data_IF_458847138900
#
_entry.id   IF_458847138900
#
_cell.length_a   1.000
_cell.length_b   1.000
_cell.length_c   1.000
_cell.angle_alpha   90.00
_cell.angle_beta   90.00
_cell.angle_gamma   90.00
#
_symmetry.space_group_name_H-M   'P 1'
#
loop_
_entity.id
_entity.type
_entity.pdbx_description
1 polymer ?
#
# COMPACT_ATOMS: atom_id res chain seq x y z
N UNK A 1 10.91 -7.58 0.89
CA UNK A 1 9.96 -6.27 -0.08
C UNK A 1 10.53 -5.62 -0.27
N UNK A 2 10.53 -4.80 -1.48
CA UNK A 2 11.26 -3.60 -2.19
C UNK A 2 10.73 -2.63 -2.43
N UNK A 3 11.13 -1.33 -2.01
CA UNK A 3 10.48 0.25 -1.93
C UNK A 3 9.84 0.59 -3.14
N UNK A 4 8.30 0.35 -3.27
CA UNK A 4 7.56 0.76 -4.02
C UNK A 4 6.80 -0.06 -4.96
N UNK A 5 7.01 -1.75 -4.12
CA UNK A 5 6.30 -2.84 -4.70
C UNK A 5 5.00 -2.70 -4.14
N UNK A 6 3.66 -3.26 -4.73
CA UNK A 6 2.37 -3.59 -4.10
C UNK A 6 2.24 -5.09 -3.45
N UNK A 7 1.88 -5.01 -2.49
CA UNK A 7 1.29 -6.42 -1.96
C UNK A 7 0.10 -6.51 -1.24
N UNK A 8 -0.51 -8.18 -1.57
CA UNK A 8 -2.09 -8.10 -1.29
C UNK A 8 -2.12 -7.91 0.43
N UNK A 9 -2.92 -7.23 1.29
CA UNK A 9 -3.30 -7.26 2.61
C UNK A 9 -4.02 -8.71 2.69
N UNK A 10 -3.15 -9.19 3.63
CA UNK A 10 -3.58 -10.92 3.81
C UNK A 10 -4.62 -11.13 4.40
N UNK A 11 -5.92 -10.36 4.09
CA UNK A 11 -7.36 -10.63 4.20
C UNK A 11 -8.70 -10.10 3.83
N UNK A 12 -8.04 -9.46 2.71
CA UNK A 12 -9.26 -8.73 1.99
C UNK A 12 -8.59 -8.51 -0.29
N UNK A 13 -9.56 -7.48 -0.25
CA UNK A 13 -9.32 -7.35 -2.00
C UNK A 13 -9.34 -6.07 -1.78
N UNK A 14 -7.55 -5.98 -0.76
CA UNK A 14 -6.78 -4.43 -0.57
C UNK A 14 -5.39 -4.82 -1.06
N UNK A 15 -4.65 -3.63 -1.21
CA UNK A 15 -3.42 -3.53 -1.49
C UNK A 15 -2.35 -3.06 -0.50
N UNK A 16 -1.25 -3.12 -0.62
CA UNK A 16 -0.49 -2.23 0.48
C UNK A 16 0.80 -1.45 -0.75
N UNK A 17 1.16 -0.37 -0.65
CA UNK A 17 2.49 0.18 -1.05
C UNK A 17 3.66 0.39 -0.34
N UNK A 18 4.65 -0.52 -0.25
CA UNK A 18 5.89 -0.41 0.26
C UNK A 18 6.26 1.12 0.29
N UNK A 19 6.08 2.17 0.83
CA UNK A 19 6.94 3.62 0.78
C UNK A 19 8.41 3.66 1.91
N UNK A 20 8.77 2.30 2.74
CA UNK A 20 10.06 2.32 3.23
C UNK A 20 11.17 2.87 2.76
N UNK A 21 11.99 3.67 3.27
CA UNK A 21 13.28 3.76 2.70
C UNK A 21 14.53 2.61 3.00
N UNK A 22 14.71 2.53 1.80
CA UNK A 22 15.46 0.96 1.45
C UNK A 22 17.16 1.03 2.91
N UNK A 23 17.40 2.30 3.41
CA UNK A 23 18.21 1.99 4.56
C UNK A 23 17.79 1.42 6.00
N UNK A 24 16.59 1.52 5.65
CA UNK A 24 16.04 0.66 6.57
C UNK A 24 15.18 -0.46 6.24
N UNK A 25 15.59 -1.30 5.46
CA UNK A 25 15.25 -2.48 4.71
C UNK A 25 15.34 -3.93 5.62
N UNK A 26 16.29 -3.83 6.49
CA UNK A 26 16.58 -5.10 7.47
C UNK A 26 15.34 -5.04 8.75
N UNK A 27 14.74 -4.07 9.09
CA UNK A 27 13.18 -3.82 9.78
C UNK A 27 12.37 -5.12 9.50
N UNK A 28 12.25 -5.49 10.71
CA UNK A 28 11.17 -6.58 10.39
C UNK A 28 9.23 -5.92 10.38
N UNK A 29 9.33 -4.71 10.15
CA UNK A 29 8.50 -3.62 9.97
C UNK A 29 8.51 -2.91 8.80
N UNK A 30 7.30 -2.58 8.17
CA UNK A 30 6.78 -1.71 6.99
C UNK A 30 5.84 -0.67 7.27
N UNK A 31 6.99 0.44 6.79
CA UNK A 31 6.06 1.61 6.30
C UNK A 31 5.22 1.51 5.32
N UNK A 32 4.33 1.36 4.93
CA UNK A 32 3.22 1.12 4.02
C UNK A 32 1.82 1.99 4.02
N UNK A 33 1.23 2.26 2.70
CA UNK A 33 0.15 3.22 2.47
C UNK A 33 -0.87 2.10 1.67
N UNK A 34 -2.48 2.44 2.28
CA UNK A 34 -3.59 1.28 1.69
C UNK A 34 -3.45 1.87 0.03
N UNK A 35 -3.62 0.88 -0.62
CA UNK A 35 -4.41 1.32 -2.12
C UNK A 35 -5.91 0.81 -1.56
N UNK A 36 -6.87 1.45 -1.70
CA UNK A 36 -8.45 1.37 -1.99
C UNK A 36 -8.51 1.12 -3.07
N UNK A 37 -9.51 0.21 -3.67
CA UNK A 37 -10.55 0.45 -5.22
C UNK A 37 -10.98 1.45 -4.96
N UNK A 38 -10.85 2.63 -5.79
CA UNK A 38 -11.52 3.31 -6.74
C UNK A 38 -13.26 3.86 -6.05
N UNK A 39 -14.12 2.25 -6.62
CA UNK A 39 -15.19 2.08 -6.24
C UNK A 39 -15.38 2.14 -5.16
N UNK A 40 -14.65 2.20 -4.02
CA UNK A 40 -14.55 1.74 -2.57
C UNK A 40 -14.23 2.88 -1.89
N UNK A 41 -13.17 3.80 -2.33
CA UNK A 41 -12.77 4.97 -1.81
C UNK A 41 -13.17 6.56 -1.29
N UNK A 42 -12.98 7.18 -0.47
CA UNK A 42 -13.45 7.89 -0.35
C UNK A 42 -13.04 9.64 -1.54
N UNK A 43 -13.13 9.99 -1.66
CA UNK A 43 -13.07 11.48 -2.78
C UNK A 43 -11.89 11.88 -2.91
N UNK A 44 -10.97 11.31 -3.35
CA UNK A 44 -9.78 11.86 -3.18
C UNK A 44 -9.23 12.93 -3.52
N UNK A 45 -8.25 13.59 -2.45
CA UNK A 45 -7.52 14.72 -2.22
C UNK A 45 -6.89 15.01 -3.74
N UNK A 46 -6.72 15.44 -4.80
CA UNK A 46 -5.82 14.97 -5.97
C UNK A 46 -4.51 15.30 -5.70
N UNK A 47 -3.84 15.75 -4.68
CA UNK A 47 -2.08 15.84 -4.63
C UNK A 47 -2.00 14.80 -3.70
N UNK A 48 -2.64 14.30 -2.63
CA UNK A 48 -2.22 13.89 -1.27
C UNK A 48 -2.88 12.19 -1.88
N UNK A 49 -3.82 11.77 -2.49
CA UNK A 49 -4.58 10.45 -3.29
C UNK A 49 -4.06 10.43 -3.98
N UNK A 50 -3.01 10.04 -4.97
CA UNK A 50 -2.98 9.82 -6.07
C UNK A 50 -3.06 8.24 -6.19
N UNK A 51 -4.39 8.04 -8.23
CA UNK A 51 -4.67 7.12 -8.44
C UNK A 51 -3.68 6.34 -9.17
N UNK A 52 -3.46 4.84 -8.89
CA UNK A 52 -3.14 4.14 -9.72
C UNK A 52 -3.68 2.91 -10.65
N UNK A 53 -3.18 2.77 -11.30
CA UNK A 53 -3.65 1.72 -12.17
C UNK A 53 -2.81 -0.01 -11.78
N UNK A 54 -3.53 -0.78 -11.26
CA UNK A 54 -3.09 -1.97 -10.67
C UNK A 54 -4.02 -3.44 -10.90
N UNK A 55 -3.32 -4.15 -11.46
CA UNK A 55 -3.77 -5.43 -12.60
C UNK A 55 -5.44 -4.98 -13.42
N UNK A 56 -5.15 -3.66 -14.19
CA UNK A 56 -6.26 -3.24 -15.03
C UNK A 56 -7.42 -2.61 -13.90
N UNK A 57 -7.69 -2.42 -12.87
CA UNK A 57 -8.47 -1.48 -11.67
C UNK A 57 -7.91 -0.70 -11.18
N UNK A 58 -8.99 0.39 -11.18
CA UNK A 58 -8.03 1.66 -10.19
C UNK A 58 -8.00 1.69 -9.00
N UNK A 59 -6.94 2.05 -8.54
CA UNK A 59 -6.99 1.88 -6.97
C UNK A 59 -6.47 4.03 -6.51
N UNK A 60 -6.85 4.07 -5.10
CA UNK A 60 -6.69 5.40 -4.64
C UNK A 60 -5.36 5.00 -2.94
N UNK A 61 -4.60 5.65 -3.53
CA UNK A 61 -2.96 5.82 -2.54
C UNK A 61 -3.78 6.61 -1.42
N UNK A 62 -4.09 6.16 -0.28
CA UNK A 62 -4.64 6.68 0.84
C UNK A 62 -3.33 7.43 1.82
N UNK A 63 -2.65 8.28 1.52
CA UNK A 63 -2.01 8.46 2.19
C UNK A 63 -1.46 8.90 3.81
N UNK A 64 -2.87 9.16 4.00
CA UNK A 64 -3.25 9.95 5.08
C UNK A 64 -3.36 8.53 6.66
N UNK A 65 -3.43 7.53 5.61
CA UNK A 65 -3.73 6.42 6.15
C UNK A 65 -2.38 5.24 6.66
N UNK A 66 -1.39 5.91 6.43
CA UNK A 66 -0.08 5.55 6.12
C UNK A 66 0.22 4.44 7.94
N UNK A 67 0.90 3.24 7.89
CA UNK A 67 0.77 2.58 8.31
C UNK A 67 1.99 1.66 9.26
N UNK A 68 2.57 1.16 10.11
CA UNK A 68 3.64 0.40 10.01
C UNK A 68 3.24 -0.93 10.24
N UNK A 69 3.64 -1.97 9.24
CA UNK A 69 2.46 -3.44 8.89
C UNK A 69 4.09 -4.48 9.30
N UNK A 70 3.55 -5.31 10.01
CA UNK A 70 4.32 -6.73 10.25
C UNK A 70 4.26 -7.42 9.07
N UNK A 71 5.36 -7.29 8.07
CA UNK A 71 4.88 -8.67 6.58
C UNK A 71 5.86 -9.99 7.36
N UNK A 72 5.06 -11.16 7.54
CA UNK A 72 5.51 -11.87 7.77
C UNK A 72 6.04 -12.82 6.10
N UNK A 73 7.45 -12.72 6.13
CA UNK A 73 7.88 -13.40 4.89
C UNK A 73 6.92 -14.98 5.07
N UNK A 74 6.16 -14.91 4.21
CA UNK A 74 5.67 -16.72 4.12
C UNK A 74 4.07 -17.10 3.87
N UNK A 75 3.47 -16.03 3.88
CA UNK A 75 2.00 -15.99 3.43
C UNK A 75 2.04 -15.69 2.00
N UNK A 76 2.02 -16.86 1.15
CA UNK A 76 1.17 -17.23 0.04
C UNK A 76 0.23 -17.95 0.40
#
# INVERSE_FOLDING_TARGET
MARFDVYPLGSGTGYVLDVQANLLRDLNTRMVVPLVARSQAPKPISRLNPIFRVMGEDFVMMTQQQTMARFQVGCQ
#
